data_IF_090962713697
#
_entry.id   IF_090962713697
#
_cell.length_a   1.000
_cell.length_b   1.000
_cell.length_c   1.000
_cell.angle_alpha   90.00
_cell.angle_beta   90.00
_cell.angle_gamma   90.00
#
_symmetry.space_group_name_H-M   'P 1'
#
loop_
_entity.id
_entity.type
_entity.pdbx_description
1 polymer ?
#
# COMPACT_ATOMS: atom_id res chain seq x y z
N UNK A 1 -61.05 -17.38 -27.92
CA UNK A 1 -60.59 -17.73 -28.59
C UNK A 1 -59.43 -16.84 -28.97
N UNK A 2 -59.45 -15.46 -29.76
CA UNK A 2 -58.31 -15.20 -30.53
C UNK A 2 -57.69 -14.06 -29.19
N UNK A 3 -57.74 -13.93 -28.22
CA UNK A 3 -57.53 -13.38 -27.18
C UNK A 3 -55.78 -14.39 -26.62
N UNK A 4 -56.47 -15.40 -26.42
CA UNK A 4 -55.62 -16.57 -25.83
C UNK A 4 -54.49 -16.73 -26.31
N UNK A 5 -54.51 -16.83 -28.16
CA UNK A 5 -53.61 -16.98 -28.71
C UNK A 5 -52.40 -15.85 -29.18
N UNK A 6 -53.22 -14.20 -28.89
CA UNK A 6 -52.45 -13.23 -28.99
C UNK A 6 -51.54 -12.86 -28.06
N UNK A 7 -52.01 -13.88 -26.44
CA UNK A 7 -51.45 -13.64 -25.04
C UNK A 7 -49.93 -14.59 -25.39
N UNK A 8 -50.24 -15.89 -25.94
CA UNK A 8 -49.36 -16.57 -26.28
C UNK A 8 -48.24 -16.64 -27.55
N UNK A 9 -48.53 -15.70 -28.43
CA UNK A 9 -47.73 -15.20 -29.29
C UNK A 9 -47.09 -14.16 -29.01
N UNK A 10 -47.04 -13.55 -27.53
CA UNK A 10 -46.32 -12.15 -27.29
C UNK A 10 -45.63 -13.19 -26.11
N UNK A 11 -45.80 -13.85 -25.39
CA UNK A 11 -45.14 -14.83 -24.29
C UNK A 11 -43.97 -15.36 -25.44
N UNK A 12 -44.29 -15.47 -26.09
CA UNK A 12 -43.39 -16.39 -27.17
C UNK A 12 -42.33 -15.45 -27.73
N UNK A 13 -42.86 -14.57 -28.33
CA UNK A 13 -41.68 -13.11 -28.46
C UNK A 13 -40.85 -13.07 -27.70
N UNK A 14 -41.93 -12.96 -26.45
CA UNK A 14 -40.42 -12.09 -24.95
C UNK A 14 -39.93 -13.59 -24.43
N UNK A 15 -39.97 -14.48 -25.01
CA UNK A 15 -38.95 -15.85 -24.29
C UNK A 15 -38.17 -16.02 -25.56
N UNK A 16 -38.16 -15.63 -26.68
CA UNK A 16 -37.43 -15.50 -28.22
C UNK A 16 -36.25 -14.37 -27.82
N UNK A 17 -37.00 -13.54 -27.02
CA UNK A 17 -36.28 -12.43 -27.12
C UNK A 17 -35.45 -12.38 -25.79
N UNK A 18 -35.87 -12.59 -25.16
CA UNK A 18 -34.85 -13.30 -23.64
C UNK A 18 -33.52 -14.11 -23.95
N UNK A 19 -34.23 -15.12 -24.93
CA UNK A 19 -33.34 -16.33 -25.04
C UNK A 19 -31.92 -15.54 -26.22
N UNK A 20 -32.38 -14.56 -27.42
CA UNK A 20 -31.67 -13.82 -27.90
C UNK A 20 -30.58 -12.99 -27.19
N UNK A 21 -30.83 -11.99 -25.94
CA UNK A 21 -30.50 -11.00 -25.88
C UNK A 21 -29.28 -12.20 -24.90
N UNK A 22 -29.71 -13.12 -24.70
CA UNK A 22 -28.43 -13.51 -23.66
C UNK A 22 -27.46 -14.41 -24.85
N UNK A 23 -27.90 -14.53 -26.22
CA UNK A 23 -26.44 -14.51 -26.80
C UNK A 23 -25.95 -13.60 -27.55
N UNK A 24 -26.69 -12.35 -27.33
CA UNK A 24 -25.54 -10.74 -27.76
C UNK A 24 -24.61 -10.43 -26.68
N UNK A 25 -24.81 -10.95 -25.52
CA UNK A 25 -23.88 -11.23 -24.42
C UNK A 25 -22.39 -12.43 -24.87
N UNK A 26 -22.05 -12.39 -25.75
CA UNK A 26 -22.06 -14.18 -26.11
C UNK A 26 -20.86 -14.85 -25.63
N UNK A 27 -20.18 -14.68 -24.19
CA UNK A 27 -19.15 -15.27 -23.54
C UNK A 27 -19.73 -15.90 -22.99
N UNK A 28 -18.91 -16.99 -22.14
CA UNK A 28 -19.29 -18.54 -21.04
C UNK A 28 -19.87 -18.03 -19.99
N UNK A 29 -21.09 -18.26 -19.44
CA UNK A 29 -21.63 -17.98 -18.47
C UNK A 29 -20.34 -18.47 -16.66
N UNK A 30 -20.75 -17.91 -15.70
CA UNK A 30 -19.88 -17.84 -14.57
C UNK A 30 -20.17 -19.17 -13.93
N UNK A 31 -20.91 -19.85 -14.08
CA UNK A 31 -21.01 -21.17 -13.54
C UNK A 31 -20.43 -22.54 -14.44
N UNK A 32 -20.68 -21.93 -15.89
CA UNK A 32 -19.66 -22.85 -16.91
C UNK A 32 -18.29 -22.84 -16.68
N UNK A 33 -18.21 -21.74 -16.30
CA UNK A 33 -16.38 -20.98 -16.04
C UNK A 33 -15.94 -21.55 -14.79
N UNK A 34 -16.25 -21.64 -13.92
CA UNK A 34 -16.45 -22.06 -12.59
C UNK A 34 -16.21 -23.99 -12.57
N UNK A 35 -17.34 -24.47 -13.29
CA UNK A 35 -16.75 -25.74 -14.06
C UNK A 35 -15.78 -26.05 -14.57
N UNK A 36 -15.22 -25.16 -15.09
CA UNK A 36 -14.36 -25.20 -16.16
C UNK A 36 -13.00 -25.21 -15.87
N UNK A 37 -12.88 -24.19 -15.08
CA UNK A 37 -11.57 -24.06 -13.73
C UNK A 37 -11.81 -24.95 -12.81
N UNK A 38 -12.40 -25.62 -12.24
CA UNK A 38 -12.38 -26.30 -12.05
C UNK A 38 -11.46 -27.95 -12.28
N UNK A 39 -11.81 -28.26 -13.43
CA UNK A 39 -11.53 -29.09 -14.24
C UNK A 39 -10.14 -29.63 -14.51
N UNK A 40 -9.38 -28.15 -14.73
CA UNK A 40 -8.52 -27.55 -15.55
C UNK A 40 -7.61 -27.85 -13.99
N UNK A 41 -7.68 -26.93 -13.02
CA UNK A 41 -6.85 -27.11 -11.56
C UNK A 41 -6.95 -28.79 -11.62
N UNK A 42 -8.07 -29.41 -11.48
CA UNK A 42 -8.00 -30.97 -10.72
C UNK A 42 -6.79 -31.57 -12.09
N UNK A 43 -6.56 -31.14 -12.84
CA UNK A 43 -6.14 -31.70 -14.46
C UNK A 43 -4.76 -31.46 -14.19
N UNK A 44 -4.16 -30.07 -13.79
CA UNK A 44 -3.13 -29.65 -13.67
C UNK A 44 -2.20 -29.45 -12.16
N UNK A 45 -2.70 -29.64 -11.94
CA UNK A 45 -1.96 -29.54 -9.90
C UNK A 45 -2.74 -30.74 -9.07
N UNK A 46 -1.85 -31.31 -8.57
CA UNK A 46 -2.03 -32.40 -7.72
C UNK A 46 -2.72 -31.92 -6.50
N UNK A 47 -2.60 -30.51 -6.01
CA UNK A 47 -3.13 -30.57 -4.59
C UNK A 47 -4.40 -30.01 -4.73
N UNK A 48 -5.19 -30.01 -3.82
CA UNK A 48 -6.54 -29.67 -3.26
C UNK A 48 -6.57 -27.87 -3.41
N UNK A 49 -6.58 -27.90 -4.68
CA UNK A 49 -6.80 -26.09 -4.30
C UNK A 49 -8.30 -25.94 -5.07
N UNK A 50 -8.93 -24.83 -4.22
CA UNK A 50 -10.22 -24.35 -4.53
C UNK A 50 -10.03 -23.00 -4.73
N UNK A 51 -11.06 -21.94 -5.33
CA UNK A 51 -11.31 -20.45 -5.38
C UNK A 51 -12.70 -20.09 -5.09
N UNK A 52 -12.56 -18.73 -5.07
CA UNK A 52 -13.35 -17.79 -4.51
C UNK A 52 -13.64 -16.58 -5.15
N UNK A 53 -14.51 -15.86 -5.06
CA UNK A 53 -14.43 -14.34 -5.65
C UNK A 53 -14.25 -14.89 -7.50
N UNK A 54 -14.51 -15.49 -7.75
CA UNK A 54 -14.80 -15.87 -9.46
C UNK A 54 -15.62 -14.71 -10.36
N UNK A 55 -15.45 -13.44 -11.04
CA UNK A 55 -15.88 -12.77 -11.51
C UNK A 55 -15.40 -12.23 -12.68
N UNK A 56 -16.36 -11.80 -13.32
CA UNK A 56 -16.22 -11.54 -14.93
C UNK A 56 -15.10 -9.98 -15.13
N UNK A 57 -14.34 -10.61 -16.10
CA UNK A 57 -12.85 -9.27 -15.89
C UNK A 57 -12.95 -8.93 -16.95
N UNK A 58 -13.53 -7.29 -17.23
CA UNK A 58 -13.06 -6.65 -18.67
C UNK A 58 -11.91 -5.42 -18.33
N UNK A 59 -10.67 -5.83 -19.01
CA UNK A 59 -9.97 -5.00 -19.34
C UNK A 59 -9.69 -4.07 -20.97
N UNK A 60 -9.59 -2.69 -20.67
CA UNK A 60 -10.19 -1.92 -21.74
C UNK A 60 -9.32 -2.06 -22.46
N UNK A 61 -8.64 -2.72 -23.19
CA UNK A 61 -8.06 -3.36 -24.71
C UNK A 61 -8.67 -4.44 -25.15
N UNK A 62 -9.38 -5.37 -23.83
CA UNK A 62 -10.08 -6.58 -25.04
C UNK A 62 -10.90 -6.99 -24.61
N UNK A 63 -12.27 -6.60 -25.42
CA UNK A 63 -13.89 -6.51 -25.14
C UNK A 63 -14.01 -8.47 -24.69
N UNK A 64 -13.36 -8.82 -24.26
CA UNK A 64 -13.32 -10.41 -24.40
C UNK A 64 -14.32 -11.27 -23.59
N UNK A 65 -16.00 -11.11 -23.75
CA UNK A 65 -16.80 -11.62 -22.66
C UNK A 65 -16.31 -13.13 -22.21
N UNK A 66 -15.17 -14.21 -22.48
CA UNK A 66 -14.80 -15.29 -21.51
C UNK A 66 -13.70 -15.01 -20.65
N UNK A 67 -13.34 -13.85 -20.14
CA UNK A 67 -12.53 -13.02 -19.29
C UNK A 67 -13.01 -13.04 -18.04
N UNK A 68 -12.20 -14.26 -16.97
CA UNK A 68 -12.32 -13.71 -15.40
C UNK A 68 -11.19 -13.90 -14.68
N UNK A 69 -11.83 -13.18 -13.39
CA UNK A 69 -10.74 -12.99 -12.36
C UNK A 69 -11.24 -14.21 -11.58
N UNK A 70 -10.63 -14.32 -10.60
CA UNK A 70 -10.75 -15.58 -9.15
C UNK A 70 -9.71 -15.84 -8.57
N UNK A 71 -9.70 -15.36 -7.24
CA UNK A 71 -8.67 -15.86 -6.07
C UNK A 71 -8.77 -17.40 -5.89
N UNK A 72 -7.28 -18.23 -5.98
CA UNK A 72 -7.08 -19.65 -5.93
C UNK A 72 -6.44 -19.73 -4.33
N UNK A 73 -7.26 -20.62 -4.19
CA UNK A 73 -6.67 -21.18 -2.14
C UNK A 73 -6.24 -22.51 -2.41
N UNK A 74 -5.37 -23.18 -1.64
CA UNK A 74 -5.22 -24.14 -0.88
C UNK A 74 -5.93 -24.88 0.05
N UNK A 75 -6.95 -25.29 -0.20
CA UNK A 75 -8.04 -26.43 0.69
C UNK A 75 -7.27 -26.43 2.15
N UNK A 76 -7.30 -25.91 3.58
CA UNK A 76 -6.89 -26.53 4.67
C UNK A 76 -5.45 -25.43 4.83
N UNK A 77 -5.08 -24.68 3.83
CA UNK A 77 -4.08 -23.45 4.24
C UNK A 77 -4.90 -22.18 2.87
N UNK A 78 -5.88 -21.50 3.57
CA UNK A 78 -6.60 -20.43 3.25
C UNK A 78 -5.85 -19.21 2.64
N UNK A 79 -4.67 -19.16 3.90
CA UNK A 79 -3.84 -18.09 3.81
C UNK A 79 -3.04 -18.09 2.44
N UNK A 80 -2.48 -19.48 1.89
CA UNK A 80 -1.80 -19.71 0.89
C UNK A 80 -2.70 -19.77 -0.72
N UNK A 81 -2.79 -18.04 -1.22
CA UNK A 81 -4.16 -17.71 -2.14
C UNK A 81 -3.12 -17.18 -3.07
N UNK A 82 -3.54 -16.92 -4.31
CA UNK A 82 -2.94 -15.81 -5.46
C UNK A 82 -4.27 -15.86 -6.46
N UNK A 83 -4.42 -14.53 -6.80
CA UNK A 83 -5.30 -14.24 -7.98
C UNK A 83 -5.07 -15.01 -9.24
N UNK A 84 -6.07 -15.02 -10.16
CA UNK A 84 -5.85 -16.06 -11.16
C UNK A 84 -6.64 -15.16 -12.49
N UNK A 85 -6.26 -14.67 -14.09
CA UNK A 85 -7.08 -14.39 -14.29
C UNK A 85 -6.90 -15.33 -16.22
N UNK A 86 -8.29 -15.53 -16.18
CA UNK A 86 -8.13 -16.76 -17.35
C UNK A 86 -9.37 -16.75 -18.65
N UNK A 87 -9.44 -16.89 -19.74
CA UNK A 87 -10.04 -17.15 -21.03
C UNK A 87 -10.91 -18.40 -20.50
N UNK A 88 -11.92 -18.66 -20.40
CA UNK A 88 -12.64 -19.84 -20.09
C UNK A 88 -13.36 -20.51 -21.37
N UNK A 89 -13.35 -19.75 -22.18
CA UNK A 89 -13.74 -20.40 -23.47
C UNK A 89 -12.00 -21.24 -24.06
N UNK A 90 -10.97 -20.28 -24.05
CA UNK A 90 -9.61 -21.21 -24.34
C UNK A 90 -9.68 -22.33 -22.99
N UNK A 91 -9.90 -22.03 -22.07
CA UNK A 91 -9.26 -23.09 -21.15
C UNK A 91 -10.10 -24.69 -21.33
N UNK A 92 -11.28 -24.17 -21.77
CA UNK A 92 -11.87 -24.97 -22.31
C UNK A 92 -11.68 -25.78 -23.68
N UNK A 93 -10.99 -24.80 -24.40
CA UNK A 93 -11.11 -25.66 -25.51
C UNK A 93 -9.83 -26.04 -26.25
N UNK A 94 -8.71 -25.51 -25.82
CA UNK A 94 -7.66 -26.10 -25.85
C UNK A 94 -6.77 -26.42 -24.52
N UNK A 95 -7.24 -26.48 -23.57
CA UNK A 95 -6.37 -26.80 -22.41
C UNK A 95 -5.39 -25.83 -21.57
N UNK A 96 -5.71 -24.31 -21.93
CA UNK A 96 -4.43 -23.38 -22.05
C UNK A 96 -5.24 -22.24 -21.11
N UNK A 97 -3.84 -21.90 -20.46
CA UNK A 97 -4.49 -20.77 -19.63
C UNK A 97 -3.78 -19.41 -20.15
N UNK A 98 -4.90 -19.14 -20.55
CA UNK A 98 -4.78 -17.51 -21.16
C UNK A 98 -5.13 -16.47 -20.18
N UNK A 99 -3.92 -15.13 -19.92
CA UNK A 99 -4.20 -14.57 -18.11
C UNK A 99 -4.68 -13.16 -19.10
N UNK A 100 -4.31 -12.86 -20.33
CA UNK A 100 -4.22 -11.43 -20.95
C UNK A 100 -3.24 -10.40 -21.20
N UNK A 101 -2.33 -10.18 -21.66
CA UNK A 101 -1.26 -9.37 -21.15
C UNK A 101 -0.24 -10.31 -21.38
N UNK A 102 0.90 -9.72 -20.87
CA UNK A 102 2.13 -10.07 -20.58
C UNK A 102 2.00 -11.25 -19.62
N UNK A 103 1.31 -11.49 -19.33
CA UNK A 103 1.17 -12.47 -18.23
C UNK A 103 1.57 -14.54 -18.46
N UNK A 104 2.44 -14.92 -18.54
CA UNK A 104 2.92 -15.80 -19.30
C UNK A 104 3.01 -17.40 -18.33
N UNK A 105 2.60 -17.07 -16.64
CA UNK A 105 3.20 -17.88 -16.33
C UNK A 105 1.45 -18.90 -15.91
N UNK A 106 2.63 -20.42 -15.68
CA UNK A 106 1.78 -21.64 -15.62
C UNK A 106 0.73 -21.40 -14.16
N UNK A 107 -0.18 -22.15 -13.84
CA UNK A 107 -0.82 -22.38 -12.55
C UNK A 107 0.11 -23.36 -11.60
N UNK A 108 1.11 -24.18 -12.29
CA UNK A 108 1.78 -24.54 -11.16
C UNK A 108 3.57 -23.92 -10.85
N UNK A 109 3.79 -22.81 -11.38
CA UNK A 109 4.57 -22.02 -11.47
C UNK A 109 4.12 -20.88 -9.93
N UNK A 110 2.31 -20.02 -10.46
CA UNK A 110 2.02 -19.55 -9.59
C UNK A 110 1.53 -20.18 -7.88
N UNK A 111 1.52 -21.34 -8.15
CA UNK A 111 1.40 -21.81 -6.97
C UNK A 111 3.07 -22.08 -6.43
N UNK A 112 3.53 -22.33 -6.79
CA UNK A 112 4.88 -22.80 -6.22
C UNK A 112 5.49 -21.27 -6.16
N UNK A 113 5.38 -20.11 -6.79
CA UNK A 113 5.31 -19.29 -5.98
C UNK A 113 5.06 -18.62 -4.76
N UNK A 114 3.72 -18.52 -4.70
CA UNK A 114 3.00 -17.95 -3.56
C UNK A 114 3.38 -18.82 -2.43
N UNK A 115 3.56 -20.75 -2.73
CA UNK A 115 3.65 -21.03 -1.17
C UNK A 115 5.27 -20.72 -0.92
N UNK A 116 6.46 -20.39 -2.04
CA UNK A 116 7.51 -19.98 -1.37
C UNK A 116 7.42 -19.01 -0.38
N UNK A 117 6.36 -17.70 -0.82
CA UNK A 117 6.59 -16.64 0.01
C UNK A 117 5.48 -16.78 1.01
N UNK A 118 4.83 -17.57 1.30
CA UNK A 118 3.72 -18.61 2.17
C UNK A 118 4.73 -18.91 3.30
N UNK A 119 5.66 -19.92 2.89
CA UNK A 119 6.79 -20.46 3.86
C UNK A 119 7.59 -19.13 4.17
N UNK A 120 8.15 -18.81 3.48
CA UNK A 120 8.91 -17.38 3.88
C UNK A 120 8.31 -16.45 4.89
N UNK A 121 7.03 -16.04 4.62
CA UNK A 121 5.92 -15.31 5.67
C UNK A 121 5.67 -16.07 7.06
N UNK A 122 5.42 -17.56 7.21
CA UNK A 122 5.28 -18.07 8.02
C UNK A 122 6.38 -18.21 8.84
N UNK A 123 7.45 -18.53 8.40
CA UNK A 123 8.92 -18.63 8.95
C UNK A 123 9.42 -17.59 9.92
N UNK A 124 8.98 -15.78 9.20
CA UNK A 124 9.40 -14.45 10.24
C UNK A 124 8.06 -14.76 10.98
N UNK A 125 7.10 -14.62 10.66
CA UNK A 125 6.04 -14.66 12.04
C UNK A 125 6.54 -15.65 12.96
N UNK A 126 7.06 -16.64 12.61
CA UNK A 126 7.14 -17.63 13.93
C UNK A 126 8.34 -17.09 14.78
N UNK A 127 9.50 -16.36 13.90
CA UNK A 127 10.71 -15.98 14.65
C UNK A 127 10.43 -14.58 15.54
N UNK A 128 9.41 -13.71 15.21
CA UNK A 128 9.00 -12.93 16.11
C UNK A 128 8.31 -13.03 17.23
N UNK A 129 7.04 -14.05 16.63
CA UNK A 129 6.34 -14.69 18.22
C UNK A 129 7.18 -14.83 19.18
N UNK A 130 8.58 -15.80 18.94
CA UNK A 130 9.55 -16.11 20.17
C UNK A 130 10.02 -15.02 20.33
N UNK A 131 9.92 -13.63 20.02
CA UNK A 131 9.77 -12.03 20.94
C UNK A 131 9.11 -11.53 21.47
N UNK A 132 7.58 -12.23 21.75
CA UNK A 132 6.91 -11.72 22.04
C UNK A 132 6.04 -10.19 21.18
N UNK A 133 6.13 -10.46 19.74
CA UNK A 133 5.80 -9.40 18.78
C UNK A 133 5.23 -10.48 17.97
N UNK A 134 4.15 -9.47 17.60
CA UNK A 134 3.23 -9.60 16.59
C UNK A 134 3.69 -9.38 15.30
N UNK A 135 3.70 -10.29 14.25
CA UNK A 135 3.57 -9.90 12.79
C UNK A 135 2.65 -10.37 11.78
N UNK A 136 2.22 -9.21 11.12
CA UNK A 136 1.33 -9.41 9.84
C UNK A 136 1.69 -9.07 8.74
N UNK A 137 1.66 -9.54 7.36
CA UNK A 137 2.18 -9.27 6.60
C UNK A 137 1.10 -9.30 5.23
N UNK A 138 1.29 -8.03 4.91
CA UNK A 138 -0.06 -7.89 3.74
C UNK A 138 0.79 -8.04 2.50
N UNK A 139 0.54 -7.43 1.08
CA UNK A 139 1.25 -7.22 -0.49
C UNK A 139 2.33 -5.99 -0.50
N UNK A 140 2.36 -5.20 0.79
CA UNK A 140 2.86 -3.78 0.65
C UNK A 140 3.34 -3.22 1.92
N UNK A 141 2.99 -4.22 2.68
CA UNK A 141 2.66 -3.33 4.16
C UNK A 141 3.27 -5.12 5.39
N UNK A 142 4.18 -4.46 6.12
CA UNK A 142 4.48 -5.65 7.51
C UNK A 142 3.69 -4.39 8.43
N UNK A 143 3.27 -5.03 9.30
CA UNK A 143 2.71 -4.56 10.61
C UNK A 143 3.51 -5.41 11.54
N UNK A 144 4.02 -4.50 12.33
CA UNK A 144 5.11 -5.28 13.77
C UNK A 144 4.36 -4.76 14.88
N UNK A 145 3.74 -5.81 15.73
CA UNK A 145 2.78 -5.22 17.00
C UNK A 145 4.13 -5.93 18.22
N UNK A 146 4.28 -4.60 18.92
CA UNK A 146 5.18 -5.08 20.43
C UNK A 146 3.73 -4.71 21.30
N UNK A 147 3.69 -6.34 22.23
CA UNK A 147 2.88 -6.71 23.04
C UNK A 147 3.15 -5.60 24.67
N UNK A 148 4.06 -5.00 24.31
CA UNK A 148 4.81 -4.90 25.81
C UNK A 148 5.42 -3.33 25.41
N UNK A 149 5.92 -2.17 25.96
CA UNK A 149 6.56 -1.07 26.09
C UNK A 149 8.08 -1.68 25.77
N UNK A 150 8.40 -2.12 24.50
CA UNK A 150 9.64 -2.43 24.11
C UNK A 150 10.74 -1.35 24.84
N UNK A 151 12.53 -1.52 24.69
CA UNK A 151 13.23 -0.34 24.91
C UNK A 151 13.24 0.26 23.02
N UNK A 152 14.13 1.51 22.94
CA UNK A 152 13.81 1.61 21.66
C UNK A 152 14.70 0.94 20.74
N UNK A 153 15.84 0.48 21.52
CA UNK A 153 17.30 -0.55 20.90
C UNK A 153 16.64 -1.81 20.55
N UNK A 154 15.54 -2.17 21.11
CA UNK A 154 14.72 -3.33 21.00
C UNK A 154 13.70 -3.23 19.59
N UNK A 155 13.58 -2.19 19.43
CA UNK A 155 12.34 -2.05 18.52
C UNK A 155 13.58 -2.08 17.21
N UNK A 156 14.79 -0.74 17.39
CA UNK A 156 15.61 -1.10 15.82
C UNK A 156 15.82 -2.29 15.92
N UNK A 157 16.50 -3.48 16.99
CA UNK A 157 17.15 -4.25 16.79
C UNK A 157 16.30 -5.27 16.19
N UNK A 158 14.91 -5.41 16.13
CA UNK A 158 13.72 -6.30 15.60
C UNK A 158 13.84 -6.15 14.61
N UNK A 159 13.72 -4.73 14.12
CA UNK A 159 13.23 -4.37 12.50
C UNK A 159 14.14 -4.53 11.71
N UNK A 160 15.23 -3.98 12.24
CA UNK A 160 16.51 -4.41 11.35
C UNK A 160 16.96 -5.85 11.54
N UNK A 161 16.93 -6.84 12.02
CA UNK A 161 16.53 -8.06 11.97
C UNK A 161 15.12 -8.82 11.34
N UNK A 162 14.26 -8.02 11.60
CA UNK A 162 13.16 -8.61 10.23
C UNK A 162 13.99 -8.35 8.69
N UNK A 163 13.82 -7.01 8.89
CA UNK A 163 14.64 -6.26 7.17
C UNK A 163 15.72 -7.27 6.58
N UNK A 164 16.66 -7.97 7.18
CA UNK A 164 17.51 -8.66 6.97
C UNK A 164 17.04 -10.10 6.49
N UNK A 165 16.35 -10.55 7.13
CA UNK A 165 15.71 -11.88 6.88
C UNK A 165 14.86 -11.80 6.02
N UNK A 166 13.92 -10.68 5.64
CA UNK A 166 13.39 -10.46 4.23
C UNK A 166 14.47 -10.12 2.88
N UNK A 167 15.32 -9.42 3.56
CA UNK A 167 16.21 -9.41 1.84
C UNK A 167 17.03 -10.91 2.06
N UNK A 168 17.05 -11.14 3.05
CA UNK A 168 17.74 -12.82 2.59
C UNK A 168 16.71 -14.19 1.53
N UNK A 169 15.47 -13.39 1.74
CA UNK A 169 14.48 -14.36 1.12
C UNK A 169 13.86 -13.12 -0.32
N UNK A 170 14.43 -12.17 -0.27
CA UNK A 170 13.87 -11.49 -1.15
C UNK A 170 13.17 -11.62 -2.52
N UNK A 171 13.95 -13.29 -3.34
CA UNK A 171 13.68 -13.57 -4.41
C UNK A 171 11.85 -14.45 -4.08
N UNK A 172 11.96 -14.82 -2.73
CA UNK A 172 11.04 -15.82 -2.82
C UNK A 172 9.66 -14.88 -2.46
N UNK A 173 9.93 -13.53 -1.84
CA UNK A 173 8.90 -12.98 -1.17
C UNK A 173 8.27 -12.01 -2.49
N UNK A 174 6.48 -12.09 -2.23
CA UNK A 174 5.78 -11.55 -3.41
C UNK A 174 5.75 -9.98 -3.31
N UNK A 175 6.86 -9.07 -2.77
CA UNK A 175 6.33 -7.24 -2.76
C UNK A 175 6.49 -6.58 -4.35
N UNK A 176 5.67 -5.94 -4.40
CA UNK A 176 5.84 -4.75 -5.64
C UNK A 176 6.10 -3.81 -4.96
N UNK A 177 7.80 -3.68 -5.37
CA UNK A 177 8.30 -2.12 -4.90
C UNK A 177 8.46 -2.09 -3.66
N UNK A 178 8.12 -0.76 -2.84
CA UNK A 178 8.45 -0.15 -1.60
C UNK A 178 7.57 -0.77 -0.77
N UNK A 179 8.43 -1.51 0.31
CA UNK A 179 7.77 -1.82 1.61
C UNK A 179 7.74 -0.75 2.76
N UNK A 180 6.60 -1.03 3.36
CA UNK A 180 6.24 -0.40 4.62
C UNK A 180 6.22 -1.20 5.80
N UNK A 181 6.72 -0.83 7.06
CA UNK A 181 6.93 -1.08 8.02
C UNK A 181 6.22 -0.56 9.34
N UNK A 182 5.00 -0.72 9.76
CA UNK A 182 3.78 -0.34 9.92
C UNK A 182 3.91 -0.75 11.54
N UNK A 183 4.55 0.16 12.59
CA UNK A 183 5.32 -0.22 14.06
C UNK A 183 4.10 0.26 14.91
N UNK A 184 3.69 -1.04 15.88
CA UNK A 184 2.53 -0.23 16.76
C UNK A 184 3.19 -0.49 18.45
N UNK A 185 3.22 0.51 18.65
CA UNK A 185 3.90 0.33 20.39
C UNK A 185 2.56 0.32 21.17
N UNK A 186 2.40 0.21 22.77
CA UNK A 186 1.17 0.04 23.69
C UNK A 186 1.24 1.75 23.56
N UNK A 187 2.56 2.38 23.81
CA UNK A 187 2.42 3.81 24.49
C UNK A 187 1.83 4.99 23.64
N UNK A 188 2.34 4.62 22.28
CA UNK A 188 1.85 5.93 21.48
C UNK A 188 0.69 5.07 20.47
N UNK A 189 -0.28 4.69 20.52
CA UNK A 189 -1.49 4.32 20.29
C UNK A 189 -2.76 5.21 20.75
N UNK A 190 -2.98 5.95 19.61
CA UNK A 190 -3.18 5.21 17.91
C UNK A 190 -2.65 5.78 16.96
N UNK A 191 -1.24 6.23 17.32
CA UNK A 191 -0.47 7.01 16.19
C UNK A 191 0.60 5.78 16.15
N UNK A 192 0.58 5.18 14.79
CA UNK A 192 1.33 4.03 14.19
C UNK A 192 2.90 4.60 14.05
N UNK A 193 3.71 4.16 14.00
CA UNK A 193 5.23 4.58 13.23
C UNK A 193 4.87 3.85 12.26
N UNK A 194 5.48 4.87 11.14
CA UNK A 194 6.11 3.84 10.33
C UNK A 194 7.51 4.12 9.90
N UNK A 195 8.18 2.53 9.22
CA UNK A 195 9.28 2.58 9.08
C UNK A 195 9.13 2.95 7.17
N UNK A 196 9.71 3.61 6.48
CA UNK A 196 10.01 3.72 5.36
C UNK A 196 11.13 2.69 4.56
N UNK A 197 10.99 1.97 3.76
CA UNK A 197 11.82 1.68 2.81
C UNK A 197 12.27 2.05 1.64
N UNK A 198 13.88 1.95 1.31
CA UNK A 198 13.72 2.19 -0.26
C UNK A 198 14.54 0.96 -0.57
N UNK A 199 14.90 0.75 -1.91
CA UNK A 199 15.91 -0.11 -2.76
C UNK A 199 16.87 0.32 -3.42
N UNK A 200 18.04 -0.05 -2.16
CA UNK A 200 19.55 0.61 -2.63
C UNK A 200 20.31 -0.42 -2.70
N UNK A 201 21.11 -0.99 -4.09
CA UNK A 201 21.68 -2.00 -4.26
C UNK A 201 20.94 -3.45 -3.83
N UNK A 202 19.66 -3.13 -5.38
CA UNK A 202 18.86 -4.49 -4.69
C UNK A 202 18.23 -4.86 -3.77
N UNK A 203 18.73 -4.32 -2.48
CA UNK A 203 18.39 -4.63 -1.32
C UNK A 203 17.38 -3.34 -0.65
N UNK A 204 16.22 -3.78 0.37
CA UNK A 204 15.70 -3.05 0.87
C UNK A 204 16.29 -2.51 1.98
N UNK A 205 16.38 -1.11 2.70
CA UNK A 205 17.22 -0.33 3.46
C UNK A 205 16.09 0.79 4.43
N UNK A 206 16.29 0.75 5.50
CA UNK A 206 15.29 1.85 6.16
C UNK A 206 15.82 2.90 5.51
N UNK A 207 14.90 4.09 5.23
CA UNK A 207 15.64 5.30 4.56
C UNK A 207 15.14 6.20 5.85
N UNK A 208 13.75 6.16 6.08
CA UNK A 208 13.35 7.03 7.54
C UNK A 208 12.05 6.25 8.62
N UNK A 209 12.03 7.04 9.36
CA UNK A 209 10.59 6.38 10.72
C UNK A 209 9.54 8.13 10.19
N UNK A 210 8.43 7.77 10.38
CA UNK A 210 7.56 8.70 9.88
C UNK A 210 6.34 8.23 10.84
N UNK A 211 4.65 8.77 11.41
CA UNK A 211 3.84 8.64 11.83
C UNK A 211 2.83 8.35 10.04
N UNK A 212 2.03 6.85 10.51
CA UNK A 212 1.29 6.45 9.30
C UNK A 212 -0.16 7.37 9.09
N UNK A 213 0.38 8.32 8.15
CA UNK A 213 -1.03 9.07 8.01
C UNK A 213 -2.52 8.78 7.31
N UNK A 214 -2.82 7.32 7.46
CA UNK A 214 -3.80 6.82 7.10
C UNK A 214 -4.52 6.59 8.31
N UNK A 215 -3.55 6.42 9.72
CA UNK A 215 -4.50 6.48 11.33
C UNK A 215 -5.19 7.64 11.08
N UNK A 216 -6.83 7.55 11.77
CA UNK A 216 -7.98 8.26 12.92
C UNK A 216 -6.76 9.21 13.26
N UNK A 217 -5.79 8.79 14.02
CA UNK A 217 -5.09 9.92 14.55
C UNK A 217 -4.52 10.84 14.59
N UNK A 218 -4.22 10.50 12.72
CA UNK A 218 -2.97 11.42 12.12
C UNK A 218 -3.64 13.03 11.79
N UNK A 219 -4.68 12.85 11.27
CA UNK A 219 -5.30 14.15 11.00
C UNK A 219 -5.66 15.58 11.69
N UNK A 220 -6.34 14.97 12.94
CA UNK A 220 -5.91 15.54 14.42
C UNK A 220 -5.00 16.74 14.87
N UNK A 221 -3.59 15.19 14.76
CA UNK A 221 -2.38 15.79 14.85
C UNK A 221 -2.01 16.75 14.15
N UNK A 222 -2.27 16.56 12.90
CA UNK A 222 -1.46 17.58 11.63
C UNK A 222 -2.39 18.80 11.79
N UNK A 223 -3.43 18.92 11.94
CA UNK A 223 -4.09 19.92 12.55
C UNK A 223 -4.11 21.13 13.42
N UNK A 224 -3.87 20.24 14.55
CA UNK A 224 -3.05 21.10 15.54
C UNK A 224 -1.77 21.33 15.54
N UNK A 225 -0.43 21.41 14.81
CA UNK A 225 0.31 21.48 14.26
C UNK A 225 0.50 22.36 13.58
N UNK A 226 -0.14 22.39 12.46
CA UNK A 226 -0.53 23.22 11.82
C UNK A 226 -0.69 24.58 12.15
N UNK A 227 -1.49 24.23 12.69
CA UNK A 227 -2.51 25.91 13.34
C UNK A 227 -1.05 26.13 14.50
N UNK A 228 -0.36 25.93 15.10
CA UNK A 228 0.51 25.97 16.07
C UNK A 228 1.77 26.99 15.37
N UNK A 229 2.32 26.13 13.98
CA UNK A 229 3.18 26.99 13.07
C UNK A 229 2.16 28.05 12.71
N UNK A 230 1.37 28.24 11.80
CA UNK A 230 0.41 29.37 11.63
C UNK A 230 -0.09 30.81 12.42
N UNK A 231 0.23 30.50 13.83
CA UNK A 231 -0.08 31.29 14.48
C UNK A 231 1.29 31.80 15.29
N UNK A 232 2.94 30.94 15.53
CA UNK A 232 3.87 31.33 15.03
C UNK A 232 4.41 32.00 14.17
N UNK A 233 4.23 31.85 13.05
CA UNK A 233 4.09 32.62 11.46
C UNK A 233 4.06 33.84 11.46
N UNK A 234 2.93 33.77 12.01
CA UNK A 234 2.34 35.28 12.30
C UNK A 234 2.63 36.38 12.73
N UNK A 235 2.85 35.37 14.21
CA UNK A 235 3.33 36.39 15.36
C UNK A 235 4.93 36.80 15.38
N UNK A 236 5.69 35.82 15.11
CA UNK A 236 7.37 36.23 15.22
C UNK A 236 8.06 36.16 13.65
N UNK A 237 7.21 35.38 12.87
CA UNK A 237 8.22 35.50 10.94
C UNK A 237 7.29 36.20 10.42
N UNK A 238 7.17 37.53 10.46
CA UNK A 238 5.15 37.60 9.48
C UNK A 238 5.46 38.29 8.15
N UNK A 239 6.80 38.10 7.43
CA UNK A 239 6.88 38.03 6.16
C UNK A 239 7.25 37.06 5.39
N UNK A 240 7.11 35.75 6.08
CA UNK A 240 6.93 34.84 5.70
C UNK A 240 5.32 34.16 5.25
N UNK A 241 5.12 33.05 4.52
CA UNK A 241 3.79 32.56 4.39
C UNK A 241 3.97 31.00 4.66
N UNK A 242 2.97 30.28 5.39
CA UNK A 242 3.05 28.94 4.80
C UNK A 242 2.91 28.10 3.20
N UNK A 243 4.33 27.32 2.98
CA UNK A 243 4.02 26.66 1.63
C UNK A 243 3.23 25.11 1.95
N UNK A 244 2.73 24.91 0.84
CA UNK A 244 1.97 23.39 1.30
C UNK A 244 3.18 22.45 1.38
N UNK A 245 4.70 22.50 1.00
CA UNK A 245 5.75 21.34 1.48
C UNK A 245 5.54 21.11 3.30
N UNK A 246 5.59 19.82 3.08
CA UNK A 246 5.70 19.67 4.46
C UNK A 246 6.25 17.87 4.96
N UNK A 247 7.14 17.50 5.55
CA UNK A 247 6.97 16.21 6.01
C UNK A 247 7.61 16.24 7.70
N UNK A 248 7.04 15.13 8.18
CA UNK A 248 7.39 14.45 9.39
C UNK A 248 8.32 13.29 9.58
N UNK A 249 9.28 13.48 10.07
CA UNK A 249 10.45 12.68 10.79
C UNK A 249 10.04 12.16 12.80
N UNK A 250 10.09 10.77 12.64
CA UNK A 250 10.11 10.20 13.91
C UNK A 250 11.83 9.72 14.58
N UNK A 251 12.27 10.21 15.63
CA UNK A 251 13.08 9.97 16.03
C UNK A 251 13.41 8.38 16.34
N UNK A 252 14.17 7.61 15.68
CA UNK A 252 14.44 6.57 15.34
C UNK A 252 15.47 6.05 16.63
N UNK A 253 15.77 7.21 17.03
CA UNK A 253 16.98 6.26 18.70
C UNK A 253 15.82 6.00 19.89
N UNK A 254 14.98 7.28 19.67
CA UNK A 254 13.95 7.10 21.17
C UNK A 254 12.50 6.72 20.55
N UNK A 255 11.95 6.36 19.36
CA UNK A 255 10.77 6.53 18.89
C UNK A 255 9.60 7.33 19.76
N UNK A 256 9.52 8.11 20.39
CA UNK A 256 8.74 9.08 20.80
C UNK A 256 8.68 10.28 21.02
N UNK A 257 9.86 10.92 19.48
CA UNK A 257 9.83 12.23 19.83
C UNK A 257 9.39 12.54 17.91
N UNK A 258 8.95 13.70 17.47
CA UNK A 258 9.05 13.87 16.28
C UNK A 258 9.42 14.91 15.98
N UNK A 259 9.75 15.37 14.25
CA UNK A 259 9.81 17.01 13.54
C UNK A 259 8.77 17.18 13.17
N UNK A 260 7.98 17.96 13.06
CA UNK A 260 7.20 18.41 11.99
C UNK A 260 8.45 19.23 10.89
N UNK A 261 8.19 19.65 9.66
CA UNK A 261 8.90 20.04 8.79
C UNK A 261 8.29 20.86 7.80
N UNK A 262 8.48 22.34 8.08
CA UNK A 262 7.08 22.87 7.38
C UNK A 262 7.88 23.93 6.17
N UNK A 263 7.38 24.21 5.17
CA UNK A 263 8.14 24.76 4.27
C UNK A 263 7.62 26.07 4.37
N UNK A 264 8.31 27.20 3.91
CA UNK A 264 7.69 28.70 4.54
C UNK A 264 8.14 29.52 2.61
N UNK A 265 7.44 30.32 1.97
CA UNK A 265 7.59 31.08 1.12
C UNK A 265 7.72 32.46 1.44
N UNK A 266 8.50 33.59 1.01
CA UNK A 266 7.79 34.93 1.71
C UNK A 266 6.61 35.40 1.49
N UNK A 267 6.06 36.15 2.01
CA UNK A 267 4.54 36.70 1.43
C UNK A 267 4.30 37.76 0.00
N UNK A 268 5.44 38.51 -0.26
CA UNK A 268 5.14 39.53 -1.34
C UNK A 268 5.81 38.78 -2.28
N UNK A 269 6.38 37.09 -2.51
CA UNK A 269 6.85 36.61 -3.86
C UNK A 269 5.16 35.89 -3.98
N UNK A 270 4.26 35.86 -3.54
CA UNK A 270 2.58 35.50 -3.93
C UNK A 270 1.81 36.57 -4.31
N UNK A 271 2.08 37.53 -4.48
CA UNK A 271 0.99 38.88 -5.01
C UNK A 271 1.15 38.80 -5.88
N UNK A 272 2.38 38.61 -6.96
CA UNK A 272 2.44 37.91 -8.49
C UNK A 272 1.21 37.23 -8.62
N UNK A 273 0.16 37.38 -9.32
CA UNK A 273 -1.28 36.64 -9.20
C UNK A 273 -1.01 35.45 -10.49
N UNK A 274 0.29 35.29 -10.88
CA UNK A 274 0.42 33.85 -11.74
C UNK A 274 1.38 33.21 -11.24
N UNK A 275 1.54 33.58 -10.12
CA UNK A 275 1.89 32.04 -9.32
C UNK A 275 0.92 31.45 -8.68
N UNK A 276 0.54 30.61 -8.83
CA UNK A 276 0.03 29.66 -7.68
C UNK A 276 0.85 29.19 -6.22
N UNK A 277 0.49 28.83 -5.45
CA UNK A 277 0.60 29.07 -3.85
C UNK A 277 2.10 27.57 -4.04
N UNK A 278 1.62 27.21 -4.70
CA UNK A 278 2.56 25.75 -5.22
C UNK A 278 4.01 25.85 -6.07
N UNK A 279 3.55 27.00 -6.52
CA UNK A 279 5.48 27.53 -7.42
C UNK A 279 5.83 28.50 -7.23
N UNK A 280 5.40 29.45 -5.59
CA UNK A 280 6.23 29.80 -4.98
C UNK A 280 7.96 29.15 -4.16
N UNK A 281 9.26 30.14 -4.86
CA UNK A 281 10.26 29.16 -3.88
C UNK A 281 9.81 28.54 -2.15
N UNK A 282 10.65 28.00 -1.74
CA UNK A 282 10.69 27.16 -0.54
C UNK A 282 12.11 28.43 0.23
N UNK A 283 11.75 29.11 0.69
CA UNK A 283 12.62 30.02 1.17
C UNK A 283 13.17 30.31 2.52
N UNK A 284 12.51 29.29 3.16
CA UNK A 284 12.67 29.08 4.87
C UNK A 284 11.98 27.81 5.36
N UNK A 285 12.60 27.24 6.25
CA UNK A 285 11.95 26.17 6.61
C UNK A 285 11.85 26.51 8.33
N UNK A 286 10.49 25.77 8.71
CA UNK A 286 10.09 25.77 10.07
C UNK A 286 10.18 24.39 10.58
N UNK A 287 11.12 23.95 11.81
CA UNK A 287 10.92 22.65 12.17
C UNK A 287 10.62 22.95 13.64
N UNK A 288 9.59 21.92 14.17
CA UNK A 288 9.05 21.83 15.19
C UNK A 288 9.18 20.52 15.88
N UNK A 289 9.62 20.42 16.86
CA UNK A 289 9.57 19.23 17.76
C UNK A 289 8.49 19.09 18.41
N UNK A 290 7.94 17.44 18.87
CA UNK A 290 7.22 17.44 19.47
C UNK A 290 7.15 15.81 19.99
N UNK A 291 6.80 15.77 21.23
CA UNK A 291 6.62 14.18 21.83
C UNK A 291 5.35 13.54 21.63
N UNK A 292 5.61 12.36 20.62
CA UNK A 292 4.08 11.63 19.90
C UNK A 292 3.52 11.03 21.34
N UNK A 293 3.72 10.73 22.12
CA UNK A 293 2.89 10.73 23.11
C UNK A 293 1.60 11.43 23.66
N UNK A 294 2.27 12.79 24.22
CA UNK A 294 1.36 13.87 24.60
C UNK A 294 1.31 15.04 23.92
N UNK A 295 2.05 15.33 22.81
CA UNK A 295 1.74 16.23 21.39
C UNK A 295 2.29 17.38 22.01
N UNK A 296 3.12 17.50 22.92
CA UNK A 296 3.16 18.55 23.62
C UNK A 296 4.98 19.03 22.70
N UNK A 297 4.90 20.45 22.30
CA UNK A 297 5.87 21.36 21.47
C UNK A 297 6.80 21.12 22.50
N UNK A 298 8.21 20.55 22.06
CA UNK A 298 9.71 20.85 22.98
C UNK A 298 10.42 21.88 22.40
N UNK A 299 10.39 22.13 21.02
CA UNK A 299 10.95 23.38 20.64
C UNK A 299 10.13 23.90 18.97
N UNK A 300 10.62 25.03 18.72
CA UNK A 300 9.89 25.41 17.31
C UNK A 300 11.54 26.22 16.48
N UNK A 301 12.25 26.14 15.54
CA UNK A 301 13.49 26.58 15.00
C UNK A 301 12.56 27.00 13.64
N UNK A 302 12.85 27.94 13.03
CA UNK A 302 13.34 28.39 11.79
C UNK A 302 14.57 28.58 11.20
N UNK A 303 14.69 28.34 10.29
CA UNK A 303 16.26 27.97 8.95
C UNK A 303 15.80 28.96 8.08
N UNK A 304 16.26 30.03 7.42
CA UNK A 304 16.66 30.42 6.52
C UNK A 304 17.07 29.89 5.08
N UNK A 305 16.49 30.13 4.28
CA UNK A 305 17.38 28.74 3.13
C UNK A 305 18.20 29.67 1.69
N UNK A 306 19.10 29.25 1.55
CA UNK A 306 20.20 30.07 0.82
C UNK A 306 19.49 30.50 -0.95
N UNK A 307 18.97 31.49 -1.60
CA UNK A 307 18.35 31.31 -2.48
C UNK A 307 18.90 30.64 -3.61
N UNK A 308 20.52 31.06 -4.06
CA UNK A 308 21.48 30.65 -4.64
C UNK A 308 21.03 28.98 -4.92
N UNK A 309 20.97 28.34 -4.06
CA UNK A 309 20.73 26.56 -4.44
C UNK A 309 19.79 25.84 -4.27
N UNK A 310 19.67 24.61 -5.22
CA UNK A 310 18.00 24.46 -5.27
C UNK A 310 17.29 23.54 -3.85
N UNK A 311 16.19 23.54 -3.79
CA UNK A 311 15.66 23.15 -2.81
C UNK A 311 16.04 21.43 -2.70
N UNK A 312 16.02 20.52 -3.73
CA UNK A 312 16.68 19.64 -3.49
C UNK A 312 18.59 19.36 -2.84
N UNK A 313 19.20 20.36 -3.53
CA UNK A 313 20.25 20.22 -2.75
C UNK A 313 20.39 21.05 -1.01
N UNK A 314 19.70 21.75 -0.90
CA UNK A 314 19.16 22.01 0.81
C UNK A 314 19.00 21.10 1.47
N UNK A 315 17.62 20.62 0.43
CA UNK A 315 17.05 19.17 1.44
C UNK A 315 18.06 18.28 2.04
N UNK A 316 19.06 18.08 1.04
CA UNK A 316 20.13 16.61 1.15
C UNK A 316 21.28 17.48 2.73
N UNK A 317 21.25 18.49 2.50
CA UNK A 317 21.88 19.47 4.09
C UNK A 317 21.04 19.37 4.98
N UNK A 318 19.68 19.23 5.14
CA UNK A 318 18.70 19.25 6.30
C UNK A 318 18.89 17.96 6.30
N UNK A 319 18.74 17.00 5.80
CA UNK A 319 18.52 15.81 6.15
C UNK A 319 19.98 15.65 6.89
N UNK A 320 20.88 15.61 6.99
CA UNK A 320 22.27 16.18 7.77
C UNK A 320 22.02 16.82 9.03
N UNK A 321 21.10 17.72 8.96
CA UNK A 321 20.90 18.35 10.24
C UNK A 321 19.84 17.71 11.01
N UNK A 322 19.20 16.74 10.37
CA UNK A 322 18.18 16.48 11.60
C UNK A 322 18.93 15.05 12.21
N UNK A 323 18.28 15.44 13.30
CA UNK A 323 19.22 14.74 15.13
C UNK A 323 18.35 13.38 14.49
N UNK A 324 17.73 12.84 13.65
CA UNK A 324 17.35 11.62 13.58
C UNK A 324 17.17 10.58 12.27
N UNK A 325 18.32 10.90 11.37
CA UNK A 325 19.12 10.63 10.61
C UNK A 325 19.61 8.99 10.50
N UNK A 326 18.76 7.80 10.09
CA UNK A 326 19.03 6.52 10.29
C UNK A 326 20.51 6.21 9.41
N UNK A 327 21.42 6.24 10.44
CA UNK A 327 22.75 6.38 10.01
C UNK A 327 22.77 3.91 9.91
#
# INVERSE_FOLDING_TARGET
MKNIFYTIAILAVIVCCFQSCARLFGGMSKDKAATTLKKYLSKHINHSLAFENLNRFWNEGNMNPNMFSVEIFEKGKPDLRFPLYFDAKLMKEKDSLYQGGLHKKSIEQMYKETKADYQVKQHLVAQLKKKDVILEMDYATATVKFTDNPSPHFIKETLVSLLKMMNQHQDSLLYAGSLHFNVQLPSIAPQEIQAVTETQHEEWRFSHFTLNSKTKAYQPLQESIQQGIKTYVKTNVNTYQMHPYRKLYVNADTFKEAVWIQGLSEREASNNSEMADYKAPVTAVIFQFFDIEDQSIKSTEILPLDVDRTFEEQWEKMDEKLPFSVK
#
